data_IF_601543344542
#
_entry.id   IF_601543344542
#
_cell.length_a   1.000
_cell.length_b   1.000
_cell.length_c   1.000
_cell.angle_alpha   90.00
_cell.angle_beta   90.00
_cell.angle_gamma   90.00
#
_symmetry.space_group_name_H-M   'P 1'
#
loop_
_entity.id
_entity.type
_entity.pdbx_description
1 polymer ?
#
# COMPACT_ATOMS: atom_id res chain seq x y z
N UNK A 1 33.36 6.49 6.49
CA UNK A 1 32.03 6.81 7.31
C UNK A 1 32.02 5.15 7.17
N UNK A 2 31.77 4.59 8.08
CA UNK A 2 31.27 3.07 8.02
C UNK A 2 30.09 2.79 7.84
N UNK A 3 29.84 2.07 6.97
CA UNK A 3 28.45 1.96 6.77
C UNK A 3 27.76 1.32 7.49
N UNK A 4 26.64 1.76 8.09
CA UNK A 4 25.73 0.74 8.81
C UNK A 4 25.20 -0.20 8.26
N UNK A 5 25.71 -1.73 8.70
CA UNK A 5 24.81 -2.40 8.07
C UNK A 5 23.42 -2.88 8.25
N UNK A 6 22.61 -2.83 8.14
CA UNK A 6 21.07 -3.05 8.29
C UNK A 6 20.69 -4.54 7.80
N UNK A 7 20.73 -5.72 9.27
CA UNK A 7 20.47 -6.57 8.82
C UNK A 7 18.86 -6.64 8.79
N UNK A 8 18.32 -7.33 7.44
CA UNK A 8 16.82 -7.39 7.59
C UNK A 8 16.42 -8.13 8.67
N UNK A 9 16.91 -9.29 8.76
CA UNK A 9 16.38 -10.35 9.47
C UNK A 9 16.44 -9.98 10.87
N UNK A 10 16.93 -9.03 11.07
CA UNK A 10 16.35 -8.46 12.99
C UNK A 10 14.83 -7.73 12.51
N UNK A 11 14.54 -6.99 11.52
CA UNK A 11 13.68 -6.32 11.31
C UNK A 11 12.39 -7.01 10.60
N UNK A 12 12.34 -8.36 9.77
CA UNK A 12 11.58 -9.26 9.35
C UNK A 12 11.40 -10.07 10.14
N UNK A 13 9.99 -10.28 10.62
CA UNK A 13 9.50 -11.60 11.25
C UNK A 13 9.85 -13.05 10.78
N UNK A 14 10.95 -13.37 10.45
CA UNK A 14 11.27 -14.31 9.79
C UNK A 14 10.86 -15.70 10.52
N UNK A 15 10.64 -15.76 11.80
CA UNK A 15 10.20 -16.74 12.39
C UNK A 15 8.70 -17.30 12.24
N UNK A 16 8.10 -16.26 11.86
CA UNK A 16 6.64 -16.19 11.03
C UNK A 16 6.66 -15.76 9.68
N UNK A 17 7.13 -15.19 9.15
CA UNK A 17 7.21 -15.28 7.80
C UNK A 17 8.65 -15.55 7.12
N UNK A 18 8.96 -16.86 6.60
CA UNK A 18 10.53 -17.07 6.58
C UNK A 18 10.16 -17.25 4.66
N UNK A 19 10.39 -16.05 4.48
CA UNK A 19 10.33 -16.03 2.94
C UNK A 19 11.81 -15.78 2.49
N UNK A 20 12.68 -15.65 2.80
CA UNK A 20 14.48 -15.91 2.64
C UNK A 20 14.44 -17.50 2.42
N UNK A 21 13.69 -18.62 3.01
CA UNK A 21 14.33 -19.96 2.94
C UNK A 21 13.29 -21.13 2.23
N UNK A 22 13.95 -21.92 1.60
CA UNK A 22 12.66 -22.58 1.15
C UNK A 22 12.37 -23.95 2.26
N UNK A 23 11.24 -23.71 2.91
CA UNK A 23 10.87 -24.35 4.26
C UNK A 23 9.36 -24.73 3.61
N UNK A 24 8.56 -25.34 4.31
CA UNK A 24 7.08 -26.14 4.19
C UNK A 24 6.44 -24.70 4.74
N UNK A 25 6.84 -24.30 5.82
CA UNK A 25 5.94 -22.57 6.44
C UNK A 25 6.02 -21.70 5.17
N UNK A 26 7.09 -21.57 4.62
CA UNK A 26 7.31 -20.51 3.81
C UNK A 26 5.96 -21.07 2.39
N UNK A 27 6.14 -22.42 2.28
CA UNK A 27 5.14 -22.63 0.53
C UNK A 27 3.26 -22.99 1.85
N UNK A 28 3.11 -22.57 2.51
CA UNK A 28 2.04 -22.76 3.40
C UNK A 28 1.93 -20.79 3.18
N UNK A 29 2.27 -20.13 3.58
CA UNK A 29 2.39 -18.41 3.93
C UNK A 29 1.96 -18.42 2.45
N UNK A 30 2.65 -18.88 0.98
CA UNK A 30 2.61 -18.64 -0.58
C UNK A 30 1.01 -19.25 -0.56
N UNK A 31 0.97 -20.52 -0.52
CA UNK A 31 -0.64 -20.83 -0.54
C UNK A 31 -1.45 -20.06 0.02
N UNK A 32 -1.54 -19.56 1.31
CA UNK A 32 -2.33 -18.61 1.85
C UNK A 32 -2.51 -17.51 1.38
N UNK A 33 -1.16 -16.85 1.23
CA UNK A 33 -1.39 -15.29 0.61
C UNK A 33 -2.08 -15.36 -0.99
N UNK A 34 -1.59 -16.35 -1.76
CA UNK A 34 -2.19 -16.71 -2.68
C UNK A 34 -3.63 -16.92 -2.76
N UNK A 35 -4.63 -17.43 -1.76
CA UNK A 35 -5.92 -18.04 -1.44
C UNK A 35 -6.46 -16.51 -1.09
N UNK A 36 -5.97 -15.42 -0.21
CA UNK A 36 -6.69 -14.22 0.13
C UNK A 36 -6.68 -13.40 -0.91
N UNK A 37 -5.17 -13.15 -2.14
CA UNK A 37 -5.50 -12.30 -3.35
C UNK A 37 -6.47 -12.84 -3.91
N UNK A 38 -6.31 -14.22 -4.80
CA UNK A 38 -7.25 -14.73 -5.28
C UNK A 38 -9.24 -14.60 -4.83
N UNK A 39 -9.28 -14.63 -3.49
CA UNK A 39 -10.56 -14.63 -3.34
C UNK A 39 -10.61 -13.23 -2.71
N UNK A 40 -10.21 -11.93 -2.63
CA UNK A 40 -10.53 -10.63 -1.73
C UNK A 40 -9.42 -9.70 -2.30
N UNK A 41 -8.41 -9.97 -3.73
CA UNK A 41 -7.61 -8.91 -3.75
C UNK A 41 -6.77 -8.45 -3.00
N UNK A 42 -6.41 -8.93 -2.00
CA UNK A 42 -5.64 -8.00 -0.99
C UNK A 42 -5.18 -9.31 0.06
N UNK A 43 -3.72 -9.58 0.61
CA UNK A 43 -3.45 -10.66 1.40
C UNK A 43 -2.61 -9.46 2.59
N UNK A 44 -3.38 -9.59 3.88
CA UNK A 44 -2.91 -9.21 5.07
C UNK A 44 -2.02 -10.00 6.21
N UNK A 45 -0.37 -9.43 5.63
CA UNK A 45 0.85 -9.77 6.67
C UNK A 45 0.90 -9.36 7.93
N UNK A 46 0.33 -9.87 9.47
CA UNK A 46 -0.12 -8.95 10.37
C UNK A 46 1.52 -9.49 10.94
N UNK A 47 2.09 -8.17 11.33
CA UNK A 47 3.40 -7.91 11.86
C UNK A 47 4.61 -8.61 11.65
N UNK A 48 4.84 -8.58 10.21
CA UNK A 48 5.57 -8.68 9.16
C UNK A 48 7.05 -7.88 9.66
N UNK A 49 6.65 -6.72 10.12
CA UNK A 49 7.79 -6.24 11.00
C UNK A 49 7.56 -6.69 12.52
N UNK A 50 9.00 -6.91 13.24
CA UNK A 50 9.22 -7.01 14.33
C UNK A 50 8.44 -6.04 15.42
N UNK A 51 7.60 -6.18 16.36
CA UNK A 51 7.05 -5.32 17.39
C UNK A 51 8.01 -4.45 18.12
N UNK A 52 9.35 -4.96 18.49
CA UNK A 52 10.19 -3.92 19.40
C UNK A 52 11.52 -3.23 18.22
N UNK A 53 10.91 -3.70 16.91
CA UNK A 53 11.66 -2.57 15.61
C UNK A 53 10.77 -1.58 15.47
N UNK A 54 9.32 -0.98 15.59
CA UNK A 54 8.32 -0.54 15.23
C UNK A 54 8.73 0.88 15.82
N UNK A 55 9.02 1.08 16.65
CA UNK A 55 9.63 3.12 17.08
C UNK A 55 10.90 3.25 16.41
N UNK A 56 11.62 2.08 15.95
CA UNK A 56 13.16 2.48 14.95
C UNK A 56 12.30 2.84 13.35
N UNK A 57 11.71 2.06 13.25
CA UNK A 57 10.53 3.01 11.67
C UNK A 57 9.85 4.27 11.74
N UNK A 58 9.18 4.33 12.96
CA UNK A 58 8.61 5.43 12.80
C UNK A 58 9.67 6.80 13.17
N UNK A 59 10.72 6.69 14.04
CA UNK A 59 11.66 7.23 14.32
C UNK A 59 12.50 7.88 12.59
N UNK A 60 12.17 6.82 12.10
CA UNK A 60 12.74 7.26 10.36
C UNK A 60 11.88 7.88 9.74
N UNK A 61 10.82 7.40 9.61
CA UNK A 61 9.77 8.15 9.06
C UNK A 61 9.90 9.61 9.68
N UNK A 62 9.54 10.23 10.56
CA UNK A 62 9.47 11.13 11.45
C UNK A 62 10.85 11.92 11.22
N UNK A 63 11.83 11.74 10.72
CA UNK A 63 13.43 12.26 10.78
C UNK A 63 13.20 12.67 9.55
N UNK A 64 12.34 11.74 8.44
CA UNK A 64 12.27 12.51 6.73
C UNK A 64 11.52 13.28 6.53
N UNK A 65 10.31 13.17 7.32
CA UNK A 65 9.00 14.04 7.14
C UNK A 65 8.87 15.01 6.13
N UNK A 66 10.14 15.67 7.01
CA UNK A 66 10.00 17.72 6.35
C UNK A 66 10.32 17.35 5.25
N UNK A 67 10.61 16.23 4.38
CA UNK A 67 11.10 16.30 2.75
C UNK A 67 9.75 15.62 2.13
N UNK A 68 8.78 15.62 2.79
CA UNK A 68 6.95 15.42 2.22
C UNK A 68 6.84 16.38 0.89
N UNK A 69 6.60 15.89 0.18
CA UNK A 69 5.40 16.52 -0.59
C UNK A 69 4.04 17.19 -0.48
N UNK A 70 3.41 17.98 -0.26
CA UNK A 70 2.02 17.69 0.38
C UNK A 70 1.29 18.40 -0.60
N UNK A 71 -0.03 17.61 -0.98
CA UNK A 71 -0.89 17.86 -1.83
C UNK A 71 -2.26 17.78 -1.52
N UNK A 72 -3.23 18.90 -1.92
CA UNK A 72 -4.30 19.08 -1.35
C UNK A 72 -5.31 19.47 -2.88
N UNK A 73 -6.05 18.34 -3.25
CA UNK A 73 -7.05 18.12 -4.36
C UNK A 73 -8.33 17.40 -3.99
N UNK A 74 -8.95 17.80 -5.06
CA UNK A 74 -10.44 17.07 -5.20
C UNK A 74 -10.49 16.03 -6.26
N UNK A 75 -10.67 14.54 -6.27
CA UNK A 75 -10.87 13.97 -6.99
C UNK A 75 -11.62 12.94 -6.64
N UNK A 76 -12.36 12.58 -7.96
CA UNK A 76 -12.94 11.38 -8.23
C UNK A 76 -12.44 9.61 -8.65
N UNK A 77 -12.78 8.99 -7.54
CA UNK A 77 -12.47 7.95 -8.24
C UNK A 77 -11.33 7.34 -8.72
N UNK A 78 -11.40 7.75 -10.09
CA UNK A 78 -10.91 7.45 -11.68
C UNK A 78 -9.66 8.64 -11.72
N UNK A 79 -9.26 9.52 -10.74
CA UNK A 79 -8.44 10.99 -11.17
C UNK A 79 -8.71 11.43 -12.66
N UNK A 80 -10.10 11.30 -13.36
CA UNK A 80 -10.70 11.94 -14.13
C UNK A 80 -11.50 12.99 -14.20
N UNK A 81 -11.15 13.89 -15.45
CA UNK A 81 -12.09 15.21 -15.02
C UNK A 81 -13.69 14.94 -15.39
N UNK A 82 -14.36 15.99 -15.03
CA UNK A 82 -15.63 15.83 -14.56
C UNK A 82 -16.18 16.27 -16.16
N UNK A 83 -17.67 15.14 -15.99
CA UNK A 83 -18.68 14.39 -16.80
C UNK A 83 -20.24 15.14 -16.56
N UNK A 84 -19.84 16.34 -16.93
CA UNK A 84 -21.50 16.97 -16.39
C UNK A 84 -22.97 16.47 -17.36
N UNK A 85 -22.40 15.37 -18.39
CA UNK A 85 -23.42 14.63 -19.07
C UNK A 85 -23.85 13.66 -18.30
N UNK A 86 -23.33 13.15 -17.54
CA UNK A 86 -23.48 12.06 -16.26
C UNK A 86 -24.68 12.39 -15.14
N UNK A 87 -25.44 11.63 -14.37
CA UNK A 87 -26.07 11.58 -13.05
C UNK A 87 -25.07 12.07 -12.02
N UNK A 88 -25.87 12.89 -11.20
CA UNK A 88 -25.08 13.30 -10.12
C UNK A 88 -24.21 12.46 -9.19
N UNK A 89 -25.07 11.35 -9.16
CA UNK A 89 -24.85 9.61 -8.60
C UNK A 89 -23.55 9.07 -9.09
N UNK A 90 -23.33 9.25 -10.47
CA UNK A 90 -22.44 8.39 -11.08
C UNK A 90 -20.67 8.70 -10.66
N UNK A 91 -20.40 7.65 -10.17
CA UNK A 91 -18.74 7.52 -10.07
C UNK A 91 -17.55 8.85 -10.43
N UNK A 92 -17.75 8.93 -11.51
CA UNK A 92 -16.71 10.22 -12.54
C UNK A 92 -17.35 11.60 -11.65
N UNK A 93 -18.61 11.87 -11.05
CA UNK A 93 -19.00 12.97 -10.78
C UNK A 93 -18.69 13.24 -9.36
N UNK A 94 -18.69 12.52 -8.87
CA UNK A 94 -18.14 12.08 -7.20
C UNK A 94 -17.23 13.16 -6.84
N UNK A 95 -16.50 14.14 -6.57
CA UNK A 95 -15.55 14.37 -6.29
C UNK A 95 -15.47 14.90 -4.37
N UNK A 96 -14.11 14.33 -4.04
CA UNK A 96 -13.84 14.06 -2.57
C UNK A 96 -12.50 14.95 -2.32
N UNK A 97 -12.55 15.70 -1.14
CA UNK A 97 -11.25 16.31 -0.99
C UNK A 97 -10.35 15.34 -0.33
N UNK A 98 -8.73 15.66 -0.98
CA UNK A 98 -7.87 14.82 -0.94
C UNK A 98 -6.45 15.42 0.06
N UNK A 99 -6.09 14.98 0.81
CA UNK A 99 -4.86 15.31 1.88
C UNK A 99 -3.76 14.35 1.72
N UNK A 100 -2.99 14.17 0.85
CA UNK A 100 -1.65 12.94 1.19
C UNK A 100 -0.67 14.13 0.98
N UNK A 101 0.33 13.05 1.68
CA UNK A 101 1.87 13.75 1.70
C UNK A 101 2.57 12.47 1.51
N UNK A 102 3.80 12.63 0.18
CA UNK A 102 4.98 11.54 -0.25
C UNK A 102 6.00 12.00 0.20
N UNK A 103 6.80 11.20 0.97
CA UNK A 103 7.91 11.29 1.12
C UNK A 103 8.78 10.70 -0.48
N UNK A 104 9.56 11.55 -1.09
CA UNK A 104 10.58 10.37 -1.94
C UNK A 104 11.54 9.69 -1.70
N UNK A 105 11.94 8.81 -2.10
CA UNK A 105 12.65 7.63 -1.77
C UNK A 105 14.05 8.16 -1.88
N UNK A 106 14.42 8.78 -2.62
CA UNK A 106 16.15 9.42 -2.62
C UNK A 106 16.32 10.22 -1.15
N UNK A 107 15.35 10.73 0.13
CA UNK A 107 15.24 10.96 0.79
C UNK A 107 15.58 10.25 2.59
N UNK A 108 15.42 8.74 2.21
CA UNK A 108 15.39 8.05 3.22
C UNK A 108 16.40 7.82 3.53
N UNK A 109 17.68 7.71 3.07
CA UNK A 109 19.25 8.00 3.21
C UNK A 109 19.90 6.42 3.29
N UNK A 110 21.23 6.22 3.51
CA UNK A 110 21.54 4.61 3.31
C UNK A 110 21.36 4.14 4.18
N UNK A 111 21.17 4.53 5.15
CA UNK A 111 20.81 4.12 6.47
C UNK A 111 19.37 3.36 6.98
N UNK A 112 18.33 3.93 5.83
CA UNK A 112 16.98 3.42 5.89
C UNK A 112 16.68 1.81 5.85
N UNK A 113 15.49 1.52 7.08
CA UNK A 113 15.24 0.37 6.75
C UNK A 113 14.46 0.08 5.92
N UNK A 114 13.47 0.81 5.63
CA UNK A 114 12.59 0.68 4.68
C UNK A 114 13.45 0.67 3.64
N UNK A 115 14.33 1.53 2.78
CA UNK A 115 15.24 0.87 1.77
C UNK A 115 15.92 -0.74 1.99
N UNK A 116 16.31 -0.61 2.85
CA UNK A 116 16.85 -2.48 3.13
C UNK A 116 15.65 -3.18 3.34
N UNK A 117 15.09 -3.35 3.31
CA UNK A 117 13.49 -4.27 3.34
C UNK A 117 13.09 -4.56 1.94
N UNK A 118 12.88 -2.77 1.60
CA UNK A 118 12.71 -2.92 -0.21
C UNK A 118 13.18 -3.80 -1.08
N UNK A 119 14.92 -3.63 -0.59
CA UNK A 119 16.24 -3.65 -1.50
C UNK A 119 16.44 -5.55 -1.64
N UNK A 120 16.02 -5.95 -0.10
CA UNK A 120 16.44 -7.48 0.53
C UNK A 120 16.17 -8.16 -0.87
N UNK A 121 16.77 -9.62 -1.04
CA UNK A 121 17.05 -9.80 -2.20
C UNK A 121 15.53 -10.98 -2.04
N UNK A 122 15.04 -11.51 -1.19
CA UNK A 122 14.35 -12.13 -0.74
C UNK A 122 12.71 -11.80 -0.57
N UNK A 123 12.61 -10.29 -0.75
CA UNK A 123 11.52 -9.61 -0.76
C UNK A 123 10.84 -9.07 -2.12
N UNK A 124 11.69 -8.87 -2.95
CA UNK A 124 10.63 -9.13 -4.37
C UNK A 124 10.24 -10.40 -5.13
N UNK A 125 10.93 -11.45 -5.07
CA UNK A 125 10.55 -12.59 -5.40
C UNK A 125 9.62 -13.32 -4.86
N UNK A 126 9.59 -13.00 -3.63
CA UNK A 126 8.38 -13.46 -2.33
C UNK A 126 7.17 -12.79 -2.93
N UNK A 127 6.89 -11.12 -2.65
CA UNK A 127 5.91 -10.67 -3.64
C UNK A 127 5.45 -11.18 -4.88
N UNK A 128 6.34 -11.33 -5.91
CA UNK A 128 6.08 -12.00 -7.25
C UNK A 128 5.69 -12.85 -7.16
N UNK A 129 5.71 -14.29 -6.32
CA UNK A 129 5.10 -15.60 -6.20
C UNK A 129 3.98 -15.13 -5.62
N UNK A 130 3.88 -14.52 -4.43
CA UNK A 130 2.35 -14.41 -3.86
C UNK A 130 1.67 -13.95 -4.54
N UNK A 131 1.82 -12.75 -6.09
CA UNK A 131 1.18 -12.15 -6.98
C UNK A 131 0.55 -13.23 -8.03
N UNK A 132 1.69 -14.58 -8.43
CA UNK A 132 1.92 -15.26 -9.13
C UNK A 132 1.95 -14.61 -11.05
N UNK A 133 2.57 -13.30 -10.72
CA UNK A 133 3.10 -12.56 -11.81
C UNK A 133 4.64 -13.17 -12.52
N UNK A 134 4.56 -13.50 -13.82
CA UNK A 134 5.58 -13.56 -14.83
C UNK A 134 6.58 -12.62 -14.82
N UNK A 135 5.91 -11.04 -14.92
CA UNK A 135 6.48 -10.15 -14.93
C UNK A 135 6.14 -8.85 -13.79
N UNK A 136 7.14 -9.36 -12.88
CA UNK A 136 7.18 -8.26 -11.61
C UNK A 136 7.97 -7.10 -11.70
N UNK A 137 8.24 -6.13 -11.40
CA UNK A 137 9.37 -5.28 -11.73
C UNK A 137 9.17 -4.34 -10.49
N UNK A 138 10.41 -3.35 -9.60
CA UNK A 138 10.14 -2.67 -8.87
C UNK A 138 9.56 -1.54 -9.91
N UNK A 139 9.27 -0.43 -9.07
CA UNK A 139 8.61 1.04 -9.87
C UNK A 139 10.13 1.58 -10.48
N UNK A 140 10.41 2.01 -11.64
CA UNK A 140 10.84 2.35 -12.57
C UNK A 140 11.93 3.63 -11.96
N UNK A 141 11.08 5.09 -11.57
CA UNK A 141 11.12 5.91 -10.81
C UNK A 141 12.09 5.69 -9.70
N UNK A 142 12.93 6.60 -9.49
CA UNK A 142 13.92 6.22 -8.20
C UNK A 142 13.57 7.05 -7.21
N UNK A 143 12.03 8.32 -7.47
CA UNK A 143 11.65 8.82 -6.39
C UNK A 143 10.34 8.18 -5.98
N UNK A 144 10.16 7.21 -6.62
CA UNK A 144 8.76 6.75 -6.17
C UNK A 144 8.46 5.32 -5.88
N UNK A 145 9.89 4.03 -5.66
CA UNK A 145 10.04 3.23 -5.75
C UNK A 145 9.25 2.71 -4.88
N UNK A 146 10.19 3.66 -3.27
CA UNK A 146 9.91 3.15 -1.77
C UNK A 146 9.61 4.62 -1.20
N UNK A 147 8.13 4.48 -1.09
CA UNK A 147 7.75 6.08 -0.45
C UNK A 147 7.53 5.97 0.78
N UNK A 148 7.72 6.95 1.70
CA UNK A 148 6.48 7.03 3.02
C UNK A 148 5.60 7.96 2.68
N UNK A 149 4.36 7.36 2.97
CA UNK A 149 3.11 7.89 2.75
C UNK A 149 2.26 8.45 4.11
N UNK A 150 2.50 9.57 4.07
CA UNK A 150 2.32 10.47 5.54
C UNK A 150 0.94 11.07 5.39
N UNK A 151 0.00 10.27 6.41
CA UNK A 151 -1.33 10.84 6.43
C UNK A 151 -0.99 11.52 7.35
N UNK A 152 -1.95 13.00 7.45
CA UNK A 152 -2.30 13.99 8.24
C UNK A 152 -3.64 14.28 8.30
N UNK A 153 -4.32 15.27 9.42
CA UNK A 153 -5.72 15.62 9.70
C UNK A 153 -6.21 16.01 8.69
N UNK A 154 -7.35 15.39 8.10
CA UNK A 154 -8.20 15.99 6.80
C UNK A 154 -8.40 15.13 6.15
N UNK A 155 -9.27 15.28 4.64
CA UNK A 155 -9.79 14.49 4.06
C UNK A 155 -9.30 12.75 3.87
N UNK A 156 -7.86 12.63 4.32
CA UNK A 156 -7.09 11.63 3.69
C UNK A 156 -7.12 10.99 2.32
N UNK A 157 -6.81 9.78 2.11
CA UNK A 157 -6.97 9.71 0.94
C UNK A 157 -8.47 8.48 0.33
N UNK A 158 -9.59 9.46 -0.73
CA UNK A 158 -10.50 9.24 -0.90
C UNK A 158 -10.85 7.90 -1.54
N UNK A 159 -12.31 6.73 -1.79
CA UNK A 159 -12.11 5.89 -2.81
C UNK A 159 -10.90 6.46 -4.31
N UNK A 160 -10.72 5.36 -4.33
CA UNK A 160 -9.70 5.94 -5.98
C UNK A 160 -9.35 4.03 -6.57
N UNK A 161 -8.88 4.34 -7.87
CA UNK A 161 -8.10 3.23 -7.85
C UNK A 161 -6.88 3.40 -8.24
N UNK A 162 -5.87 2.70 -7.48
CA UNK A 162 -3.97 2.63 -8.14
C UNK A 162 -3.97 3.04 -9.22
N UNK A 163 -3.01 3.37 -10.09
CA UNK A 163 -2.79 3.32 -11.48
C UNK A 163 -1.73 1.79 -11.40
N UNK A 164 -1.28 1.67 -10.68
CA UNK A 164 -0.54 0.24 -10.79
C UNK A 164 -1.07 -0.95 -10.76
N UNK A 165 -0.78 -1.76 -11.21
CA UNK A 165 -1.28 -3.44 -10.98
C UNK A 165 -1.52 -3.53 -9.67
N UNK A 166 -0.41 -3.54 -8.87
CA UNK A 166 -0.11 -3.84 -7.81
C UNK A 166 0.03 -2.74 -6.53
N UNK A 167 -0.24 -2.97 -5.40
CA UNK A 167 0.52 -2.33 -4.43
C UNK A 167 1.13 -2.97 -3.30
N UNK A 168 2.02 -2.64 -2.41
CA UNK A 168 2.28 -3.40 -1.41
C UNK A 168 2.65 -2.16 -0.58
N UNK A 169 1.84 -2.30 0.74
CA UNK A 169 1.73 -1.30 1.92
C UNK A 169 2.31 -1.79 3.54
N UNK A 170 3.31 -1.43 3.92
CA UNK A 170 3.46 -1.17 5.25
C UNK A 170 3.00 -0.55 6.49
N UNK A 171 1.81 -0.76 6.31
CA UNK A 171 1.45 0.05 8.10
C UNK A 171 2.35 0.34 9.26
N UNK A 172 2.80 1.91 9.55
CA UNK A 172 4.16 1.51 10.33
C UNK A 172 2.84 2.18 11.66
N UNK A 173 2.53 3.56 11.51
CA UNK A 173 1.39 4.05 12.77
C UNK A 173 0.14 3.74 12.49
N UNK A 174 -0.57 4.05 13.08
CA UNK A 174 -1.91 4.26 12.99
C UNK A 174 -2.40 5.35 13.75
N UNK A 175 -3.22 5.98 13.10
CA UNK A 175 -4.08 7.32 13.50
C UNK A 175 -4.88 7.02 14.70
N UNK A 176 -4.77 8.46 15.71
CA UNK A 176 -5.29 8.23 16.93
C UNK A 176 -6.85 8.02 16.89
N UNK A 177 -7.38 8.34 15.60
CA UNK A 177 -8.89 7.97 14.88
C UNK A 177 -9.19 8.53 13.64
N UNK A 178 -9.84 7.61 12.78
CA UNK A 178 -10.08 7.69 11.51
C UNK A 178 -8.86 6.62 11.04
N UNK A 179 -8.35 7.19 9.22
CA UNK A 179 -7.17 6.77 8.46
C UNK A 179 -7.12 5.16 8.95
N UNK A 180 -8.34 4.81 8.71
CA UNK A 180 -8.99 2.98 8.62
C UNK A 180 -8.38 2.74 6.79
N UNK A 181 -7.78 1.68 7.03
CA UNK A 181 -7.88 1.25 5.70
C UNK A 181 -8.85 0.42 5.16
N UNK A 182 -10.01 1.05 4.25
CA UNK A 182 -10.75 0.10 3.69
C UNK A 182 -10.33 0.01 2.33
N UNK A 183 -11.34 -1.18 1.90
CA UNK A 183 -11.39 -1.42 0.13
C UNK A 183 -12.30 -2.42 0.01
N UNK A 184 -12.72 -2.64 -1.46
CA UNK A 184 -13.58 -3.00 -1.85
C UNK A 184 -13.11 -4.24 -3.47
N UNK A 185 -13.83 -5.47 -2.85
CA UNK A 185 -12.92 -6.21 -3.58
C UNK A 185 -13.50 -6.32 -5.07
N UNK A 186 -12.53 -6.59 -6.16
CA UNK A 186 -13.33 -6.74 -7.65
C UNK A 186 -14.25 -6.01 -8.49
N UNK A 187 -14.33 -4.74 -7.74
CA UNK A 187 -15.30 -3.94 -7.88
C UNK A 187 -15.48 -3.46 -9.08
N UNK A 188 -14.25 -3.71 -10.29
CA UNK A 188 -14.25 -3.66 -11.95
C UNK A 188 -12.78 -4.69 -12.35
N UNK A 189 -13.15 -4.28 -14.01
CA UNK A 189 -11.75 -5.69 -14.28
C UNK A 189 -11.14 -4.76 -15.66
N UNK A 190 -10.51 -5.26 -16.15
CA UNK A 190 -10.15 -4.68 -17.29
C UNK A 190 -10.40 -4.49 -18.78
N UNK A 191 -11.81 -4.95 -18.02
CA UNK A 191 -12.91 -4.74 -19.82
C UNK A 191 -13.96 -4.10 -19.25
N UNK A 192 -14.06 -3.71 -18.01
CA UNK A 192 -15.51 -3.30 -17.70
C UNK A 192 -15.12 -2.67 -15.69
N UNK A 193 -15.62 -0.95 -16.12
CA UNK A 193 -15.60 -0.31 -14.52
C UNK A 193 -16.86 -0.40 -13.67
N UNK A 194 -17.25 -1.02 -13.80
CA UNK A 194 -18.80 -1.34 -13.40
C UNK A 194 -19.31 -0.15 -12.30
N UNK A 195 -19.84 0.70 -12.98
CA UNK A 195 -20.05 1.85 -12.86
C UNK A 195 -21.01 1.76 -11.19
N UNK A 196 -22.14 0.77 -11.67
CA UNK A 196 -22.93 0.45 -10.56
C UNK A 196 -22.90 0.38 -9.42
N UNK A 197 -21.89 -0.51 -9.56
CA UNK A 197 -21.28 -1.39 -8.28
C UNK A 197 -20.04 -0.63 -7.39
N UNK A 198 -19.54 0.43 -8.13
CA UNK A 198 -18.68 1.32 -7.14
C UNK A 198 -19.70 2.43 -6.91
N UNK A 199 -20.97 2.51 -7.58
CA UNK A 199 -21.95 4.00 -7.01
C UNK A 199 -22.11 3.21 -5.83
N UNK A 200 -22.74 2.39 -5.21
CA UNK A 200 -22.88 1.30 -4.21
C UNK A 200 -21.80 1.61 -3.27
N UNK A 201 -20.61 1.01 -3.72
CA UNK A 201 -19.35 1.47 -2.60
C UNK A 201 -19.18 2.89 -2.22
N UNK A 202 -19.35 4.04 -3.09
CA UNK A 202 -19.50 5.51 -2.74
C UNK A 202 -20.71 5.78 -1.74
N UNK A 203 -22.05 5.25 -2.02
CA UNK A 203 -23.02 5.14 -1.13
C UNK A 203 -22.76 4.71 0.41
N UNK A 204 -21.44 3.95 0.70
CA UNK A 204 -21.67 3.77 1.79
C UNK A 204 -21.61 2.01 2.19
N UNK A 205 -22.43 1.24 1.00
CA UNK A 205 -22.72 0.32 1.38
C UNK A 205 -21.99 -0.70 2.14
N UNK A 206 -21.91 -1.21 3.87
CA UNK A 206 -21.03 -1.83 4.28
C UNK A 206 -20.62 -3.32 3.99
N UNK A 207 -21.87 -3.73 3.31
CA UNK A 207 -21.55 -5.07 2.55
C UNK A 207 -20.29 -5.02 1.68
N UNK A 208 -20.27 -4.14 0.96
CA UNK A 208 -19.21 -4.04 0.06
C UNK A 208 -17.92 -3.41 0.45
N UNK A 209 -17.88 -3.00 1.56
CA UNK A 209 -16.68 -2.13 1.91
C UNK A 209 -16.01 -3.05 3.45
N UNK A 210 -14.56 -3.49 3.32
CA UNK A 210 -13.93 -4.12 3.89
C UNK A 210 -12.42 -3.21 5.01
N UNK A 211 -12.70 -3.14 5.97
CA UNK A 211 -11.67 -2.66 6.80
C UNK A 211 -10.50 -3.26 7.50
N UNK A 212 -9.07 -2.75 7.32
CA UNK A 212 -8.33 -3.93 7.89
C UNK A 212 -7.49 -3.34 9.03
#
# INVERSE_FOLDING_TARGET
>A
MSAIFISVADFVDLDRYPIDRDCQERRDLLTSAQALINADGCAVLKGFVRAEKIAELVAECDRVEKFSHRNFTRTNPYFLPDREDLSSSHPLRRFYDRSNAFVPADNLGADSILRAIFEWPAFSPFIKEVLQEDKFFPYADPLADVVVNLAEEGGGFPWHFDTNNFTVTLAIQKAESGGEFEYSPMVRSLTDENYEKVERVLDGDKSMIKTV
#
